data_IF_149146014540
#
_entry.id   IF_149146014540
#
_cell.length_a   1.000
_cell.length_b   1.000
_cell.length_c   1.000
_cell.angle_alpha   90.00
_cell.angle_beta   90.00
_cell.angle_gamma   90.00
#
_symmetry.space_group_name_H-M   'P 1'
#
loop_
_entity.id
_entity.type
_entity.pdbx_description
1 polymer ?
#
# COMPACT_ATOMS: atom_id res chain seq x y z
N UNK A 1 -13.16 41.47 91.78
CA UNK A 1 -13.71 42.72 90.90
C UNK A 1 -12.96 42.74 89.35
N UNK A 2 -13.55 43.28 88.58
CA UNK A 2 -13.30 44.06 87.52
C UNK A 2 -12.26 43.78 86.61
N UNK A 3 -11.63 43.38 85.46
CA UNK A 3 -12.16 44.44 84.41
C UNK A 3 -11.81 42.99 83.48
N UNK A 4 -13.00 42.33 82.15
CA UNK A 4 -13.28 43.14 81.17
C UNK A 4 -12.76 43.68 80.02
N UNK A 5 -12.49 42.21 78.68
CA UNK A 5 -12.60 42.71 77.33
C UNK A 5 -12.28 41.75 76.86
N UNK A 6 -13.09 41.72 75.47
CA UNK A 6 -13.49 40.94 74.86
C UNK A 6 -12.36 41.64 73.24
N UNK A 7 -12.24 40.66 72.39
CA UNK A 7 -11.69 39.76 71.65
C UNK A 7 -10.35 40.54 70.48
N UNK A 8 -9.70 40.11 70.07
CA UNK A 8 -8.73 40.32 68.33
C UNK A 8 -8.40 39.10 67.95
N UNK A 9 -8.94 38.98 66.87
CA UNK A 9 -8.54 38.22 65.75
C UNK A 9 -6.73 38.28 65.44
N UNK A 10 -6.21 36.81 65.29
CA UNK A 10 -4.70 37.50 64.51
C UNK A 10 -4.60 36.58 63.76
N UNK A 11 -4.95 36.16 62.49
CA UNK A 11 -4.52 35.41 61.50
C UNK A 11 -3.00 35.48 61.21
N UNK A 12 -2.23 34.84 61.76
CA UNK A 12 -1.11 34.09 62.25
C UNK A 12 -0.39 33.40 61.42
N UNK A 13 0.00 33.38 60.09
CA UNK A 13 0.02 32.52 58.83
C UNK A 13 0.70 31.25 59.67
N UNK A 14 0.80 30.02 58.75
CA UNK A 14 1.09 28.97 59.34
C UNK A 14 2.69 28.97 58.32
N UNK A 15 3.59 28.88 59.27
CA UNK A 15 4.93 29.29 59.00
C UNK A 15 5.29 28.00 59.22
N UNK A 16 4.91 26.99 58.12
CA UNK A 16 5.63 26.05 57.76
C UNK A 16 7.27 26.16 57.60
N UNK A 17 8.11 26.10 58.95
CA UNK A 17 9.58 26.32 58.64
C UNK A 17 10.29 24.85 57.60
N UNK A 18 9.91 25.92 56.74
CA UNK A 18 10.96 25.05 55.70
C UNK A 18 12.53 24.97 56.17
N UNK A 19 12.80 23.90 56.56
CA UNK A 19 14.05 23.40 57.14
C UNK A 19 14.81 23.61 55.96
N UNK A 20 14.98 24.57 55.66
CA UNK A 20 16.54 24.64 54.24
C UNK A 20 17.59 23.72 54.95
N UNK A 21 17.58 22.69 54.31
CA UNK A 21 18.33 21.62 54.43
C UNK A 21 19.81 21.79 53.42
N UNK A 22 20.88 22.71 54.35
CA UNK A 22 22.28 23.43 53.82
C UNK A 22 22.64 22.54 53.41
N UNK A 23 22.38 21.63 52.05
CA UNK A 23 23.61 21.07 51.27
C UNK A 23 25.11 21.02 51.87
N UNK A 24 25.79 20.23 52.78
CA UNK A 24 26.65 19.72 52.63
C UNK A 24 28.00 20.44 51.57
N UNK A 25 28.85 21.67 52.13
CA UNK A 25 29.96 21.62 51.26
C UNK A 25 30.45 20.58 49.94
N UNK A 26 30.49 19.23 50.86
CA UNK A 26 30.48 18.29 49.74
C UNK A 26 29.65 17.69 48.35
N UNK A 27 28.36 17.64 49.53
CA UNK A 27 27.06 17.18 48.62
C UNK A 27 27.10 18.42 47.09
N UNK A 28 27.25 19.78 47.80
CA UNK A 28 26.51 21.08 46.92
C UNK A 28 27.82 20.22 45.71
N UNK A 29 29.38 19.80 45.89
CA UNK A 29 30.02 19.73 44.39
C UNK A 29 30.49 18.14 43.99
N UNK A 30 29.13 17.33 44.59
CA UNK A 30 28.73 15.87 44.04
C UNK A 30 27.30 16.81 43.30
N UNK A 31 26.51 17.39 43.54
CA UNK A 31 25.42 17.82 42.50
C UNK A 31 25.80 18.63 41.34
N UNK A 32 26.95 19.42 41.88
CA UNK A 32 27.39 20.26 40.44
C UNK A 32 27.94 19.29 39.72
N UNK A 33 28.81 18.75 40.12
CA UNK A 33 29.34 17.36 39.06
C UNK A 33 28.01 16.78 38.10
N UNK A 34 27.46 15.79 38.69
CA UNK A 34 26.24 15.18 38.72
C UNK A 34 25.52 16.51 37.48
N UNK A 35 25.35 17.69 37.69
CA UNK A 35 24.55 18.53 36.97
C UNK A 35 25.45 18.64 35.50
N UNK A 36 26.30 18.46 35.62
CA UNK A 36 26.97 19.27 34.15
C UNK A 36 27.58 17.78 33.61
N UNK A 37 27.54 16.29 34.43
CA UNK A 37 27.72 15.27 33.90
C UNK A 37 26.66 14.96 32.72
N UNK A 38 25.20 15.05 33.17
CA UNK A 38 23.96 14.97 33.06
C UNK A 38 24.01 15.81 31.08
N UNK A 39 24.38 16.99 31.74
CA UNK A 39 24.33 18.40 30.84
C UNK A 39 25.28 17.71 29.13
N UNK A 40 26.83 16.73 29.70
CA UNK A 40 27.60 16.28 29.00
C UNK A 40 26.41 15.07 28.23
N UNK A 41 25.84 14.17 28.78
CA UNK A 41 25.23 13.09 28.05
C UNK A 41 24.47 13.28 27.34
N UNK A 42 23.35 14.18 27.86
CA UNK A 42 22.33 14.48 26.90
C UNK A 42 23.03 14.85 25.08
N UNK A 43 24.02 16.61 25.61
CA UNK A 43 24.58 16.81 24.14
C UNK A 43 25.25 15.41 23.41
N UNK A 44 25.82 14.59 24.17
CA UNK A 44 26.58 13.50 23.19
C UNK A 44 25.22 13.13 22.87
N UNK A 45 24.36 12.66 23.08
CA UNK A 45 22.90 12.02 22.82
C UNK A 45 22.72 12.90 21.44
N UNK A 46 22.12 14.13 21.86
CA UNK A 46 21.91 14.60 20.56
C UNK A 46 22.66 15.01 19.38
N UNK A 47 24.06 14.78 19.58
CA UNK A 47 24.98 14.80 18.42
C UNK A 47 24.68 13.11 18.00
N UNK A 48 24.91 12.38 18.39
CA UNK A 48 25.02 10.59 17.88
C UNK A 48 23.66 10.63 17.21
N UNK A 49 22.63 11.11 17.89
CA UNK A 49 21.26 11.41 17.03
C UNK A 49 21.13 11.81 15.97
N UNK A 50 21.84 13.06 15.62
CA UNK A 50 21.70 13.68 14.80
C UNK A 50 21.97 12.83 13.36
N UNK A 51 23.21 12.19 13.47
CA UNK A 51 23.56 11.48 12.51
C UNK A 51 22.79 10.34 11.96
N UNK A 52 22.20 9.82 12.67
CA UNK A 52 21.51 8.40 12.79
C UNK A 52 19.75 8.84 11.70
N UNK A 53 19.38 10.17 12.32
CA UNK A 53 18.03 10.33 11.25
C UNK A 53 18.23 11.29 10.14
N UNK A 54 19.37 11.55 9.73
CA UNK A 54 19.44 12.35 8.21
C UNK A 54 20.22 11.71 7.58
N UNK A 55 20.50 10.20 7.64
CA UNK A 55 20.68 9.20 6.54
C UNK A 55 19.34 8.38 5.92
N UNK A 56 18.16 8.47 6.78
CA UNK A 56 16.87 7.74 5.33
C UNK A 56 16.56 8.70 4.84
N UNK A 57 16.59 10.28 4.65
CA UNK A 57 16.14 10.92 4.00
C UNK A 57 16.74 11.74 3.31
N UNK A 58 18.06 12.24 2.80
CA UNK A 58 18.67 12.32 1.95
C UNK A 58 18.73 11.63 0.73
N UNK A 59 17.23 10.98 0.29
CA UNK A 59 16.88 10.82 -1.30
C UNK A 59 17.36 12.01 -2.20
N UNK A 60 18.58 12.15 -2.36
CA UNK A 60 19.04 13.07 -3.55
C UNK A 60 18.44 12.06 -5.04
N UNK A 61 17.14 11.92 -5.08
CA UNK A 61 16.70 11.61 -6.48
C UNK A 61 16.72 12.41 -7.32
N UNK A 62 18.01 12.34 -7.68
CA UNK A 62 18.40 12.93 -8.97
C UNK A 62 18.62 11.43 -9.76
N UNK A 63 17.57 10.71 -9.51
CA UNK A 63 17.72 9.33 -10.59
C UNK A 63 16.83 9.76 -11.41
N UNK A 64 17.57 10.31 -12.99
CA UNK A 64 17.18 10.23 -14.17
C UNK A 64 16.53 8.66 -14.06
N UNK A 65 15.14 8.77 -13.70
CA UNK A 65 14.17 7.22 -13.69
C UNK A 65 13.07 7.14 -14.80
N UNK A 66 13.89 6.97 -16.11
CA UNK A 66 13.34 6.41 -17.41
C UNK A 66 14.15 5.93 -18.17
N UNK A 67 14.04 4.31 -18.16
CA UNK A 67 14.46 3.28 -19.24
C UNK A 67 16.01 2.71 -18.73
N UNK A 68 15.74 2.00 -18.06
CA UNK A 68 16.40 0.64 -18.37
C UNK A 68 18.21 0.59 -18.18
N UNK A 69 18.41 -0.45 -17.45
CA UNK A 69 19.44 -0.68 -17.77
C UNK A 69 20.68 -0.39 -16.09
N UNK A 70 21.04 -1.03 -15.35
CA UNK A 70 21.46 -0.56 -14.74
C UNK A 70 21.36 -0.93 -12.82
N UNK A 71 20.93 -2.23 -12.57
CA UNK A 71 20.97 -2.64 -11.27
C UNK A 71 22.36 -2.87 -10.49
N UNK A 72 22.70 -2.70 -9.61
CA UNK A 72 23.34 -3.71 -9.11
C UNK A 72 24.12 -4.69 -9.23
N UNK A 73 24.98 -4.62 -9.73
CA UNK A 73 25.29 -6.38 -10.35
C UNK A 73 25.31 -7.23 -9.02
N UNK A 74 25.41 -6.81 -7.69
CA UNK A 74 25.50 -7.36 -6.75
C UNK A 74 24.23 -8.09 -6.07
N UNK A 75 23.07 -7.14 -6.67
CA UNK A 75 21.98 -8.18 -5.99
C UNK A 75 21.19 -8.83 -7.44
N UNK A 76 21.59 -8.96 -8.68
CA UNK A 76 21.04 -9.69 -10.01
C UNK A 76 21.99 -11.00 -9.36
N UNK A 77 23.30 -11.39 -9.08
CA UNK A 77 24.12 -12.26 -8.54
C UNK A 77 23.17 -13.45 -7.29
N UNK A 78 22.71 -12.36 -6.65
CA UNK A 78 22.35 -13.22 -5.49
C UNK A 78 20.89 -13.72 -5.71
N UNK A 79 20.27 -12.78 -6.54
CA UNK A 79 19.01 -13.50 -6.64
C UNK A 79 18.62 -14.32 -8.31
N UNK A 80 20.03 -14.46 -8.54
CA UNK A 80 19.85 -16.09 -9.32
C UNK A 80 20.82 -17.53 -8.66
N UNK A 81 20.53 -17.21 -7.33
CA UNK A 81 21.09 -18.02 -6.69
C UNK A 81 20.26 -19.00 -5.10
N UNK A 82 19.38 -17.69 -5.21
CA UNK A 82 17.77 -17.49 -4.06
C UNK A 82 17.03 -18.39 -4.89
N UNK A 83 16.00 -18.87 -3.94
CA UNK A 83 14.79 -19.65 -4.47
C UNK A 83 14.17 -19.87 -3.33
N UNK A 84 13.21 -18.77 -3.33
CA UNK A 84 12.78 -18.18 -1.60
C UNK A 84 10.92 -18.82 -1.79
N UNK A 85 10.62 -19.22 -2.74
CA UNK A 85 9.41 -20.12 -2.38
C UNK A 85 9.91 -21.99 -2.49
N UNK A 86 10.64 -21.81 -3.06
CA UNK A 86 11.24 -23.20 -2.95
C UNK A 86 10.77 -24.02 -3.77
N UNK A 87 9.69 -23.29 -5.35
CA UNK A 87 9.48 -24.60 -6.70
C UNK A 87 10.45 -24.87 -7.08
N UNK A 88 11.97 -24.45 -7.52
CA UNK A 88 12.87 -24.71 -8.18
C UNK A 88 13.07 -23.66 -9.52
N UNK A 89 12.65 -22.74 -9.39
CA UNK A 89 13.12 -21.37 -9.98
C UNK A 89 13.74 -20.51 -9.14
N UNK A 90 14.52 -19.87 -9.95
CA UNK A 90 15.36 -18.47 -8.83
C UNK A 90 14.88 -17.39 -8.76
N UNK A 91 14.72 -16.57 -7.87
CA UNK A 91 13.98 -15.69 -8.11
C UNK A 91 14.09 -14.28 -9.21
N UNK A 92 15.51 -14.61 -10.08
CA UNK A 92 16.03 -14.06 -10.75
C UNK A 92 14.75 -14.45 -12.16
N UNK A 93 14.87 -15.61 -12.16
CA UNK A 93 14.34 -16.38 -13.35
C UNK A 93 12.67 -15.51 -13.70
N UNK A 94 12.00 -16.26 -12.07
CA UNK A 94 10.40 -15.59 -12.34
C UNK A 94 10.45 -14.20 -12.63
N UNK A 95 11.57 -13.59 -11.84
CA UNK A 95 11.22 -12.29 -12.16
C UNK A 95 11.54 -11.36 -13.56
N UNK A 96 12.41 -12.25 -14.30
CA UNK A 96 13.07 -11.32 -15.61
C UNK A 96 12.27 -12.46 -16.71
N UNK A 97 12.09 -13.51 -16.53
CA UNK A 97 12.06 -14.57 -17.61
C UNK A 97 10.45 -15.32 -17.40
N UNK A 98 9.77 -15.44 -16.38
CA UNK A 98 8.47 -15.70 -16.18
C UNK A 98 7.45 -15.20 -16.14
N UNK A 99 8.11 -14.05 -15.23
CA UNK A 99 7.04 -12.87 -14.49
C UNK A 99 6.13 -13.49 -13.63
N UNK A 100 6.46 -14.30 -12.86
CA UNK A 100 5.90 -14.91 -11.95
C UNK A 100 6.26 -14.64 -10.36
N UNK A 101 5.59 -14.77 -9.22
CA UNK A 101 6.12 -14.56 -8.00
C UNK A 101 6.84 -15.04 -6.95
N UNK A 102 8.29 -14.62 -7.22
CA UNK A 102 9.26 -15.09 -6.11
C UNK A 102 8.70 -15.72 -4.82
N UNK A 103 7.56 -15.52 -4.10
CA UNK A 103 6.82 -15.90 -2.86
C UNK A 103 5.49 -16.60 -3.28
N UNK A 104 5.57 -17.30 -4.38
CA UNK A 104 4.17 -18.01 -4.48
C UNK A 104 4.88 -19.47 -5.54
N UNK A 105 5.02 -20.56 -5.09
CA UNK A 105 5.19 -21.96 -5.70
C UNK A 105 4.07 -21.81 -7.12
N UNK A 106 2.82 -21.44 -6.41
CA UNK A 106 1.74 -21.37 -7.68
C UNK A 106 1.17 -19.57 -8.06
N UNK A 107 1.65 -19.05 -9.27
CA UNK A 107 1.74 -17.77 -9.11
C UNK A 107 0.20 -17.60 -9.68
N UNK A 108 -0.49 -18.47 -10.59
CA UNK A 108 -1.51 -18.29 -10.65
C UNK A 108 -3.08 -19.26 -10.30
N UNK A 109 -2.16 -19.59 -9.10
CA UNK A 109 -3.45 -20.28 -7.83
C UNK A 109 -4.40 -21.25 -8.66
N UNK A 110 -3.34 -22.26 -9.48
CA UNK A 110 -4.68 -23.46 -10.16
C UNK A 110 -4.40 -24.86 -10.12
N UNK A 111 -2.98 -24.80 -8.53
CA UNK A 111 -2.63 -25.65 -8.08
C UNK A 111 -1.54 -26.83 -8.77
N UNK A 112 -0.98 -26.37 -9.48
CA UNK A 112 0.26 -26.27 -10.24
C UNK A 112 1.39 -25.16 -9.97
N UNK A 113 2.46 -25.73 -9.82
CA UNK A 113 3.69 -25.34 -9.40
C UNK A 113 4.20 -24.56 -10.77
N UNK A 114 4.88 -23.07 -10.54
CA UNK A 114 5.08 -22.52 -11.90
C UNK A 114 6.13 -23.52 -12.68
N UNK A 115 7.04 -23.99 -11.62
CA UNK A 115 8.50 -24.58 -12.08
C UNK A 115 7.62 -26.13 -13.04
N UNK A 116 6.45 -26.57 -12.96
CA UNK A 116 5.79 -28.11 -13.33
C UNK A 116 5.34 -27.26 -14.01
N UNK A 117 4.76 -26.47 -14.72
CA UNK A 117 3.91 -25.44 -15.73
C UNK A 117 5.23 -25.31 -16.76
N UNK A 118 5.76 -24.65 -16.67
CA UNK A 118 7.16 -24.36 -17.39
C UNK A 118 7.72 -25.88 -18.09
N UNK A 119 7.60 -26.93 -16.90
CA UNK A 119 8.45 -28.05 -17.69
C UNK A 119 7.86 -28.63 -18.53
N UNK A 120 6.04 -28.17 -18.27
CA UNK A 120 5.09 -29.07 -19.25
C UNK A 120 5.18 -28.30 -20.44
N UNK A 121 5.85 -27.06 -20.22
CA UNK A 121 5.58 -26.07 -21.72
C UNK A 121 4.13 -25.28 -21.57
N UNK A 122 3.35 -25.17 -20.62
CA UNK A 122 2.23 -24.31 -19.88
C UNK A 122 2.52 -22.99 -19.60
N UNK A 123 1.63 -21.83 -19.65
CA UNK A 123 1.79 -20.79 -19.04
C UNK A 123 1.93 -20.63 -17.39
N UNK A 124 3.00 -20.27 -16.97
CA UNK A 124 2.43 -20.13 -15.33
C UNK A 124 1.71 -19.16 -14.82
N UNK A 125 1.47 -17.67 -15.09
CA UNK A 125 0.70 -17.38 -15.25
C UNK A 125 -0.95 -17.36 -15.62
N UNK A 126 -1.43 -18.82 -16.02
CA UNK A 126 -2.54 -18.78 -17.20
C UNK A 126 -3.25 -20.69 -16.02
N UNK A 127 -4.21 -19.97 -15.47
CA UNK A 127 -4.49 -21.30 -14.38
C UNK A 127 -5.06 -21.91 -15.44
N UNK A 128 -4.97 -23.45 -15.05
CA UNK A 128 -5.71 -24.74 -15.94
C UNK A 128 -6.97 -24.55 -15.83
N UNK A 129 -7.60 -25.12 -17.79
CA UNK A 129 -8.58 -24.54 -18.28
C UNK A 129 -8.94 -22.72 -18.50
N UNK A 130 -7.91 -21.66 -18.26
CA UNK A 130 -8.85 -20.93 -19.05
C UNK A 130 -8.03 -20.48 -20.10
N UNK A 131 -8.62 -20.31 -21.30
CA UNK A 131 -7.34 -19.59 -22.25
C UNK A 131 -6.74 -18.23 -21.98
N UNK A 132 -5.65 -17.69 -21.64
CA UNK A 132 -5.00 -16.94 -21.69
C UNK A 132 -4.13 -16.04 -22.69
N UNK A 133 -4.39 -17.15 -24.06
CA UNK A 133 -3.94 -16.25 -25.16
C UNK A 133 -5.38 -15.47 -25.55
N UNK A 134 -5.87 -15.73 -25.39
CA UNK A 134 -7.44 -14.92 -25.85
C UNK A 134 -7.04 -12.99 -25.70
N UNK A 135 -6.25 -12.46 -26.28
CA UNK A 135 -6.67 -11.38 -27.16
C UNK A 135 -8.07 -11.14 -27.91
N UNK A 136 -8.53 -10.92 -27.09
CA UNK A 136 -10.68 -11.27 -27.04
C UNK A 136 -10.88 -10.19 -28.15
N UNK A 137 -10.79 -10.37 -29.35
CA UNK A 137 -11.54 -10.33 -30.58
C UNK A 137 -12.67 -11.31 -30.30
N UNK A 138 -13.69 -11.24 -29.83
CA UNK A 138 -14.51 -11.75 -29.27
C UNK A 138 -15.02 -12.30 -30.21
N UNK A 139 -14.97 -13.92 -30.60
CA UNK A 139 -15.50 -15.37 -31.13
C UNK A 139 -16.79 -15.19 -29.90
N UNK A 140 -17.64 -14.56 -30.29
CA UNK A 140 -19.36 -14.73 -29.89
C UNK A 140 -19.85 -16.38 -30.71
N UNK A 141 -20.30 -17.19 -29.81
CA UNK A 141 -20.60 -18.11 -31.11
C UNK A 141 -21.43 -17.86 -31.98
N UNK A 142 -21.09 -18.44 -33.32
CA UNK A 142 -21.87 -17.57 -34.86
C UNK A 142 -22.97 -18.56 -34.84
N UNK A 143 -24.14 -18.17 -34.07
CA UNK A 143 -25.33 -17.98 -34.21
C UNK A 143 -26.35 -17.55 -33.74
N UNK A 144 -26.64 -16.15 -33.70
CA UNK A 144 -27.82 -15.54 -33.61
C UNK A 144 -27.40 -14.40 -34.77
N UNK A 145 -28.50 -14.53 -36.01
CA UNK A 145 -28.61 -13.46 -36.79
C UNK A 145 -28.80 -12.11 -36.78
N UNK A 146 -27.45 -11.31 -36.14
CA UNK A 146 -28.25 -9.91 -36.79
C UNK A 146 -26.73 -9.16 -37.51
N UNK A 147 -27.19 -8.28 -38.12
CA UNK A 147 -26.48 -7.60 -39.35
C UNK A 147 -25.42 -6.38 -38.56
N UNK A 148 -24.15 -6.87 -38.70
CA UNK A 148 -23.45 -5.56 -38.20
C UNK A 148 -22.06 -5.77 -38.55
N UNK A 149 -21.62 -5.33 -39.87
CA UNK A 149 -20.33 -5.03 -40.16
C UNK A 149 -19.69 -4.22 -39.22
N UNK A 150 -18.10 -4.30 -38.65
CA UNK A 150 -16.83 -3.25 -38.80
C UNK A 150 -15.78 -3.91 -38.40
N UNK A 151 -15.06 -4.28 -39.28
CA UNK A 151 -14.01 -4.78 -38.90
C UNK A 151 -13.07 -2.99 -38.20
N UNK A 152 -12.52 -3.14 -37.17
CA UNK A 152 -11.35 -2.78 -36.65
C UNK A 152 -10.27 -3.10 -36.88
N UNK A 153 -9.72 -1.83 -37.88
CA UNK A 153 -8.38 -1.40 -38.42
C UNK A 153 -7.59 -1.44 -37.28
N UNK A 154 -6.19 -1.96 -37.13
CA UNK A 154 -5.30 -1.15 -36.58
C UNK A 154 -4.74 0.16 -37.36
N UNK A 155 -4.83 1.34 -36.79
CA UNK A 155 -3.78 2.23 -36.86
C UNK A 155 -3.24 2.98 -35.79
N UNK A 156 -1.97 3.41 -35.60
CA UNK A 156 -1.49 4.09 -34.57
C UNK A 156 -1.52 5.41 -35.32
N UNK A 157 -1.61 6.70 -34.71
CA UNK A 157 -1.71 8.00 -35.00
C UNK A 157 -1.75 8.28 -33.81
N UNK A 158 -0.10 9.46 -34.00
CA UNK A 158 0.33 10.70 -32.97
C UNK A 158 -0.95 12.24 -33.56
N UNK A 159 -0.61 12.66 -32.96
CA UNK A 159 -0.78 14.40 -33.30
C UNK A 159 -2.33 15.08 -33.30
N UNK A 160 -2.77 15.54 -32.05
CA UNK A 160 -3.91 16.69 -32.01
C UNK A 160 -4.54 17.36 -32.71
N UNK A 161 -5.26 18.33 -32.71
CA UNK A 161 -6.64 18.14 -31.98
C UNK A 161 -7.60 19.08 -32.56
N UNK A 162 -9.06 18.45 -32.65
CA UNK A 162 -10.32 19.41 -32.81
C UNK A 162 -11.78 18.73 -33.15
N UNK A 163 -12.38 19.08 -32.12
CA UNK A 163 -13.85 18.85 -32.08
C UNK A 163 -14.54 18.06 -32.26
N UNK A 164 -15.09 17.68 -30.63
CA UNK A 164 -16.49 17.19 -30.76
C UNK A 164 -17.49 16.20 -30.86
N UNK A 165 -18.27 15.67 -29.80
CA UNK A 165 -19.34 15.18 -29.14
C UNK A 165 -19.06 13.32 -29.93
N UNK A 166 -18.88 12.63 -28.16
CA UNK A 166 -19.91 11.60 -27.37
C UNK A 166 -19.79 10.21 -28.19
N UNK A 167 -19.14 9.76 -27.90
CA UNK A 167 -19.27 8.25 -27.68
C UNK A 167 -18.30 7.61 -26.72
N UNK A 168 -18.39 7.71 -24.98
CA UNK A 168 -17.41 6.86 -24.03
C UNK A 168 -17.42 5.61 -24.44
N UNK A 169 -16.39 5.12 -24.88
CA UNK A 169 -15.45 3.48 -25.02
C UNK A 169 -14.14 3.59 -25.17
N UNK A 170 -13.56 3.95 -23.46
CA UNK A 170 -12.57 3.64 -23.02
C UNK A 170 -12.44 3.30 -21.66
N UNK A 171 -13.01 2.14 -21.43
CA UNK A 171 -13.36 1.66 -20.13
C UNK A 171 -12.36 1.40 -19.08
N UNK A 172 -11.56 2.50 -18.83
CA UNK A 172 -10.38 2.52 -17.38
C UNK A 172 -11.40 2.17 -16.59
N UNK A 173 -11.60 1.43 -15.85
CA UNK A 173 -12.14 1.60 -14.15
C UNK A 173 -11.94 2.81 -13.63
N UNK A 174 -12.45 3.30 -13.98
CA UNK A 174 -12.32 4.91 -12.85
C UNK A 174 -12.46 4.41 -11.59
N UNK A 175 -12.12 3.84 -10.80
CA UNK A 175 -12.29 3.38 -9.26
C UNK A 175 -12.37 4.39 -8.35
N UNK A 176 -11.85 6.07 -8.68
CA UNK A 176 -12.40 6.81 -8.23
C UNK A 176 -14.40 7.34 -8.30
N UNK A 177 -14.83 6.38 -9.47
CA UNK A 177 -16.18 6.99 -9.49
C UNK A 177 -16.83 5.76 -8.26
N UNK A 178 -16.24 4.63 -7.78
CA UNK A 178 -16.91 3.40 -7.50
C UNK A 178 -16.78 3.94 -5.98
N UNK A 179 -15.46 4.65 -5.68
CA UNK A 179 -15.86 4.93 -4.02
C UNK A 179 -16.48 6.36 -3.52
N UNK A 180 -16.80 6.95 -4.94
CA UNK A 180 -17.78 7.94 -4.57
C UNK A 180 -19.61 7.92 -4.86
N UNK A 181 -19.75 6.72 -5.03
CA UNK A 181 -21.25 6.53 -5.05
C UNK A 181 -21.85 6.19 -6.17
N UNK A 182 -20.67 6.84 -7.30
CA UNK A 182 -21.51 6.74 -8.79
C UNK A 182 -20.88 5.68 -9.43
N UNK A 183 -21.28 4.18 -8.80
CA UNK A 183 -21.06 3.00 -9.55
C UNK A 183 -22.32 2.52 -10.39
N UNK A 184 -21.84 2.53 -11.57
CA UNK A 184 -22.37 1.53 -12.44
C UNK A 184 -22.90 -0.12 -12.45
N UNK A 185 -23.54 -0.73 -12.56
CA UNK A 185 -23.96 -2.44 -12.60
C UNK A 185 -23.17 -3.17 -12.85
N UNK A 186 -22.85 -2.57 -14.55
CA UNK A 186 -21.87 -3.25 -15.20
C UNK A 186 -20.50 -3.41 -14.74
N UNK A 187 -20.10 -1.90 -14.21
CA UNK A 187 -18.50 -1.79 -13.39
C UNK A 187 -18.55 -2.42 -12.05
N UNK A 188 -19.63 -2.27 -11.44
CA UNK A 188 -19.70 -3.33 -10.03
C UNK A 188 -19.75 -5.25 -10.50
N UNK A 189 -20.18 -5.36 -11.74
CA UNK A 189 -19.98 -7.02 -11.95
C UNK A 189 -18.59 -7.11 -11.96
N UNK A 190 -18.29 -6.14 -13.49
CA UNK A 190 -16.45 -6.35 -13.69
C UNK A 190 -15.74 -6.73 -12.99
N UNK A 191 -15.89 -5.92 -11.41
CA UNK A 191 -15.19 -5.62 -10.25
C UNK A 191 -15.09 -6.94 -9.57
N UNK A 192 -16.92 -7.24 -9.54
CA UNK A 192 -16.50 -8.53 -8.68
C UNK A 192 -16.19 -9.69 -9.53
N UNK A 193 -15.71 -9.93 -10.62
CA UNK A 193 -15.74 -11.09 -11.17
C UNK A 193 -13.93 -10.64 -11.12
N UNK A 194 -13.26 -9.88 -11.32
CA UNK A 194 -12.06 -9.56 -11.35
C UNK A 194 -11.53 -9.71 -9.55
N UNK A 195 -12.56 -9.43 -8.81
CA UNK A 195 -12.23 -9.76 -7.52
C UNK A 195 -12.35 -10.78 -7.07
N UNK A 196 -12.66 -12.27 -8.13
CA UNK A 196 -12.24 -13.51 -7.81
C UNK A 196 -14.34 -14.31 -7.54
N UNK A 197 -15.51 -13.36 -7.48
CA UNK A 197 -16.52 -13.67 -7.70
C UNK A 197 -17.06 -14.10 -8.60
N UNK A 198 -17.64 -16.02 -8.48
CA UNK A 198 -17.80 -16.40 -9.58
C UNK A 198 -19.22 -15.67 -10.29
N UNK A 199 -18.78 -16.26 -11.73
CA UNK A 199 -20.08 -15.34 -12.98
C UNK A 199 -21.43 -16.08 -12.71
N UNK A 200 -21.48 -17.46 -12.06
CA UNK A 200 -22.92 -17.83 -12.19
C UNK A 200 -23.37 -17.71 -10.94
N UNK A 201 -22.63 -17.36 -9.99
CA UNK A 201 -23.09 -16.60 -8.50
C UNK A 201 -23.91 -14.72 -8.75
N UNK A 202 -22.73 -14.20 -9.97
CA UNK A 202 -23.06 -12.98 -10.15
C UNK A 202 -24.48 -12.82 -10.57
N UNK A 203 -24.21 -14.19 -12.42
CA UNK A 203 -25.65 -13.85 -13.33
C UNK A 203 -27.04 -13.95 -12.13
N UNK A 204 -26.88 -14.50 -11.31
CA UNK A 204 -27.88 -14.89 -10.21
C UNK A 204 -28.78 -13.22 -9.47
N UNK A 205 -27.64 -12.71 -9.58
CA UNK A 205 -28.17 -11.00 -8.51
C UNK A 205 -28.45 -10.13 -9.77
N UNK A 206 -29.61 -9.43 -9.81
CA UNK A 206 -29.84 -8.36 -10.53
C UNK A 206 -29.35 -7.19 -10.81
N UNK A 207 -29.26 -6.35 -11.47
CA UNK A 207 -28.69 -5.51 -11.65
C UNK A 207 -29.06 -4.08 -10.84
N UNK A 208 -30.09 -4.39 -9.88
CA UNK A 208 -30.68 -3.91 -9.41
C UNK A 208 -30.33 -4.13 -7.31
N UNK A 209 -30.37 -5.39 -7.37
CA UNK A 209 -30.10 -5.60 -6.16
C UNK A 209 -28.40 -5.27 -6.12
N UNK A 210 -28.16 -5.69 -7.05
CA UNK A 210 -26.19 -5.36 -7.05
C UNK A 210 -25.79 -3.85 -6.53
N UNK A 211 -26.76 -2.78 -6.99
CA UNK A 211 -26.51 -1.45 -6.77
C UNK A 211 -27.32 -1.01 -5.42
N UNK A 212 -28.10 -2.20 -5.17
CA UNK A 212 -28.31 -1.62 -3.46
C UNK A 212 -27.54 -2.18 -2.88
N UNK A 213 -27.24 -3.29 -3.12
CA UNK A 213 -26.00 -3.82 -2.14
C UNK A 213 -25.02 -3.01 -1.84
N UNK A 214 -24.47 -2.16 -3.01
CA UNK A 214 -23.37 -1.32 -3.03
C UNK A 214 -23.74 0.34 -2.53
N UNK A 215 -24.84 0.51 -2.44
CA UNK A 215 -25.15 1.78 -1.69
C UNK A 215 -25.45 1.43 -0.15
N UNK A 216 -26.17 0.05 0.04
CA UNK A 216 -25.86 -0.04 1.74
C UNK A 216 -24.80 -0.13 2.06
N UNK A 217 -23.31 -1.05 1.70
CA UNK A 217 -22.23 -1.08 1.95
C UNK A 217 -21.76 0.65 2.59
N UNK A 218 -22.48 1.72 1.08
CA UNK A 218 -21.56 2.92 1.25
C UNK A 218 -22.11 3.75 2.62
N UNK A 219 -23.25 3.32 3.05
CA UNK A 219 -24.49 4.00 3.66
C UNK A 219 -24.27 3.16 5.08
N UNK A 220 -23.52 2.57 5.52
CA UNK A 220 -22.74 1.70 6.68
C UNK A 220 -24.50 1.09 7.74
N UNK A 221 -25.26 0.97 6.94
CA UNK A 221 -26.72 0.51 7.74
C UNK A 221 -26.75 -1.18 7.37
#
# INVERSE_FOLDING_TARGET
>A
MLNNSQPNDNFGGDNREEENNKLNKGQKIAVSFLAIFAVLVIGLWAAQFKQRINEPFNSNINGNTSSAGGVNSNNEADLRLIDTDSDGLSDWDELNLYQTSPYLEDSDSDSLTDKNEINNNTDPNCPMGRDCNEAVAGTVDQNVADNSQNKINNNLNLANPANNENASSTGAINQENIFQGNADAATLRKLLLDSGMDETILSQISDEDLLKSYQQTLTGQ
#
